data_IF_285572119413
#
_entry.id   IF_285572119413
#
_cell.length_a   1.000
_cell.length_b   1.000
_cell.length_c   1.000
_cell.angle_alpha   90.00
_cell.angle_beta   90.00
_cell.angle_gamma   90.00
#
_symmetry.space_group_name_H-M   'P 1'
#
loop_
_entity.id
_entity.type
_entity.pdbx_description
1 polymer ?
#
# COMPACT_ATOMS: atom_id res chain seq x y z
N UNK A 1 -15.66 22.78 28.53
CA UNK A 1 -16.12 21.46 28.78
C UNK A 1 -15.10 21.40 28.19
N UNK A 2 -13.83 20.48 29.02
CA UNK A 2 -12.64 19.51 28.75
C UNK A 2 -12.89 18.47 27.37
N UNK A 3 -11.65 18.60 26.00
CA UNK A 3 -12.18 17.98 25.11
C UNK A 3 -12.00 16.40 25.50
N UNK A 4 -13.41 15.24 25.24
CA UNK A 4 -13.26 14.00 25.90
C UNK A 4 -11.38 13.28 25.35
N UNK A 5 -10.60 12.98 25.95
CA UNK A 5 -9.59 12.75 25.96
C UNK A 5 -10.00 11.50 24.62
N UNK A 6 -9.59 11.10 23.59
CA UNK A 6 -10.14 9.64 22.98
C UNK A 6 -9.31 9.08 23.32
N UNK A 7 -9.76 7.80 23.79
CA UNK A 7 -9.44 6.83 24.63
C UNK A 7 -8.27 6.13 23.55
N UNK A 8 -7.09 6.32 23.42
CA UNK A 8 -6.21 5.19 22.73
C UNK A 8 -6.58 4.05 22.71
N UNK A 9 -6.64 3.27 21.46
CA UNK A 9 -6.67 2.01 21.71
C UNK A 9 -5.47 1.21 21.45
N UNK A 10 -5.10 0.27 22.32
CA UNK A 10 -3.19 -0.60 22.68
C UNK A 10 -2.85 -0.67 21.14
N UNK A 11 -1.77 -0.48 20.73
CA UNK A 11 -1.05 -1.25 19.56
C UNK A 11 -1.37 -2.61 19.72
N UNK A 12 -1.84 -2.97 17.98
CA UNK A 12 -1.56 -4.86 18.11
C UNK A 12 -0.42 -5.03 18.07
N UNK A 13 -0.54 -6.39 18.44
CA UNK A 13 0.88 -7.00 18.92
C UNK A 13 1.25 -7.39 17.73
N UNK A 14 2.52 -7.27 17.49
CA UNK A 14 3.25 -7.42 16.19
C UNK A 14 4.42 -8.49 16.14
N UNK A 15 4.75 -9.59 15.40
CA UNK A 15 5.66 -10.39 15.93
C UNK A 15 6.46 -10.64 14.60
N UNK A 16 7.89 -10.43 15.47
CA UNK A 16 9.16 -10.92 14.54
C UNK A 16 9.80 -12.17 15.36
N UNK A 17 10.44 -12.96 14.00
CA UNK A 17 10.38 -14.32 14.38
C UNK A 17 9.96 -14.84 15.77
N UNK A 18 8.56 -15.07 16.26
CA UNK A 18 7.73 -15.63 17.08
C UNK A 18 7.65 -14.39 18.12
N UNK A 19 8.58 -13.54 18.50
CA UNK A 19 8.58 -12.86 19.28
C UNK A 19 7.79 -12.05 19.50
N UNK A 20 6.97 -11.60 20.30
CA UNK A 20 5.99 -10.15 20.15
C UNK A 20 7.22 -8.74 20.62
N UNK A 21 6.89 -7.45 19.42
CA UNK A 21 7.98 -6.90 19.09
C UNK A 21 7.57 -5.58 20.29
N UNK A 22 5.93 -5.72 20.36
CA UNK A 22 5.72 -4.30 21.50
C UNK A 22 6.24 -4.67 22.75
N UNK A 23 6.31 -5.75 23.12
CA UNK A 23 6.59 -5.98 24.79
C UNK A 23 8.28 -5.58 24.89
N UNK A 24 8.64 -5.59 23.54
CA UNK A 24 10.48 -5.22 24.08
C UNK A 24 10.64 -3.63 23.20
N UNK A 25 10.66 -2.95 24.94
CA UNK A 25 10.61 -1.22 24.83
C UNK A 25 12.11 -0.78 23.99
N UNK A 26 12.77 -1.44 24.14
CA UNK A 26 14.26 -1.15 23.27
C UNK A 26 14.55 -1.14 21.32
N UNK A 27 13.59 -2.10 20.96
CA UNK A 27 13.38 -2.25 19.81
C UNK A 27 12.38 -0.91 19.08
N UNK A 28 11.31 -0.84 19.96
CA UNK A 28 10.22 -0.08 19.41
C UNK A 28 11.27 1.45 19.17
N UNK A 29 12.41 1.82 19.86
CA UNK A 29 13.04 3.13 19.75
C UNK A 29 14.01 3.03 18.43
N UNK A 30 14.22 1.98 17.84
CA UNK A 30 15.34 2.11 17.06
C UNK A 30 15.06 1.97 15.84
N UNK A 31 13.50 2.21 15.56
CA UNK A 31 13.12 2.25 14.49
C UNK A 31 12.03 3.44 14.65
N UNK A 32 12.17 4.49 15.43
CA UNK A 32 11.81 5.54 15.39
C UNK A 32 11.36 6.97 14.44
N UNK A 33 12.42 7.06 13.55
CA UNK A 33 12.55 7.55 12.41
C UNK A 33 12.06 6.70 10.92
N UNK A 34 11.84 5.51 11.32
CA UNK A 34 12.13 4.48 10.04
C UNK A 34 10.97 3.70 9.20
N UNK A 35 10.25 3.74 10.49
CA UNK A 35 8.77 3.26 10.78
C UNK A 35 7.98 2.47 11.66
N UNK A 36 8.59 3.46 12.67
CA UNK A 36 8.11 3.15 14.21
C UNK A 36 6.77 3.63 13.98
N UNK A 37 5.81 4.52 13.08
CA UNK A 37 3.98 4.87 12.88
C UNK A 37 3.05 4.16 13.31
N UNK A 38 2.86 3.90 14.60
CA UNK A 38 1.27 3.15 15.14
C UNK A 38 0.35 4.33 14.72
N UNK A 39 -0.95 3.87 13.75
CA UNK A 39 -1.81 4.49 13.35
C UNK A 39 -3.11 3.61 13.42
N UNK A 40 -4.22 3.75 13.45
CA UNK A 40 -5.24 3.39 13.00
C UNK A 40 -5.28 3.03 11.45
N UNK A 41 -5.73 1.74 10.31
CA UNK A 41 -6.01 2.04 8.75
C UNK A 41 -6.38 2.97 8.85
N UNK A 42 -7.43 3.68 9.62
CA UNK A 42 -8.40 5.12 8.58
C UNK A 42 -7.20 6.23 8.86
N UNK A 43 -6.44 6.38 9.38
CA UNK A 43 -5.33 7.65 9.64
C UNK A 43 -4.38 7.14 8.27
N UNK A 44 -3.57 6.36 8.25
CA UNK A 44 -3.09 6.13 6.79
C UNK A 44 -4.02 6.01 5.61
N UNK A 45 -5.44 5.92 5.49
CA UNK A 45 -5.67 6.25 4.55
C UNK A 45 -5.69 7.48 4.42
N UNK A 46 -6.28 8.54 5.60
CA UNK A 46 -6.11 10.00 5.43
C UNK A 46 -4.68 10.58 4.88
N UNK A 47 -3.50 9.79 5.02
CA UNK A 47 -2.32 10.21 5.12
C UNK A 47 -1.99 9.82 3.28
N UNK A 48 -2.54 8.44 3.12
CA UNK A 48 -2.68 8.39 1.34
C UNK A 48 -3.32 9.10 0.76
N UNK A 49 -4.53 9.76 1.15
CA UNK A 49 -5.48 10.48 0.55
C UNK A 49 -4.57 11.73 -0.15
N UNK A 50 -4.11 12.53 1.02
CA UNK A 50 -3.32 13.61 1.55
C UNK A 50 -2.22 13.70 0.62
N UNK A 51 -1.66 12.36 0.49
CA UNK A 51 -0.37 12.26 -0.65
C UNK A 51 -0.51 12.59 -2.37
N UNK A 52 -2.00 11.52 -1.99
CA UNK A 52 -2.07 11.45 -4.07
C UNK A 52 -2.55 12.84 -4.11
N UNK A 53 -3.33 13.43 -3.42
CA UNK A 53 -4.12 15.06 -3.72
C UNK A 53 -3.27 15.52 -3.64
N UNK A 54 -1.93 15.78 -3.44
CA UNK A 54 -0.74 16.59 -4.01
C UNK A 54 -0.92 17.74 -2.47
N UNK A 55 -1.05 17.42 -1.33
CA UNK A 55 -1.27 17.83 -0.07
C UNK A 55 -0.02 18.38 0.75
N UNK A 56 0.80 16.71 0.75
CA UNK A 56 2.31 16.78 1.11
C UNK A 56 3.32 16.95 0.36
N UNK A 57 3.21 16.39 -0.89
CA UNK A 57 4.14 17.09 -1.70
C UNK A 57 3.55 17.60 -3.25
N UNK A 58 4.00 18.45 -3.48
CA UNK A 58 3.76 18.73 -5.08
C UNK A 58 3.68 17.56 -6.19
N UNK A 59 3.05 17.80 -6.70
CA UNK A 59 2.36 16.73 -8.23
C UNK A 59 3.93 16.59 -8.51
N UNK A 60 5.08 17.09 -9.13
CA UNK A 60 5.62 17.39 -10.16
C UNK A 60 6.72 16.02 -9.11
N UNK A 61 7.14 16.34 -7.43
CA UNK A 61 7.78 15.45 -6.76
C UNK A 61 7.10 14.31 -6.67
N UNK A 62 5.54 14.34 -6.61
CA UNK A 62 5.35 12.76 -6.31
C UNK A 62 5.63 12.10 -7.73
N UNK A 63 5.04 12.73 -9.01
CA UNK A 63 5.78 11.85 -10.01
C UNK A 63 7.43 11.22 -10.28
N UNK A 64 8.13 12.16 -9.84
CA UNK A 64 9.44 11.98 -9.54
C UNK A 64 9.81 11.08 -8.52
N UNK A 65 8.87 10.65 -7.29
CA UNK A 65 9.30 9.86 -6.38
C UNK A 65 8.34 8.24 -6.73
N UNK A 66 7.70 8.18 -7.54
CA UNK A 66 6.79 7.25 -8.43
C UNK A 66 8.35 6.87 -9.37
N UNK A 67 8.26 7.58 -10.43
CA UNK A 67 8.85 7.47 -11.82
C UNK A 67 10.52 7.20 -12.15
N UNK A 68 11.27 7.96 -10.84
CA UNK A 68 12.53 7.80 -11.10
C UNK A 68 12.74 7.06 -10.31
N UNK A 69 12.80 5.65 -10.90
CA UNK A 69 13.30 4.26 -10.27
C UNK A 69 14.56 4.39 -10.31
N UNK A 70 15.22 3.49 -9.02
CA UNK A 70 16.50 2.80 -8.74
C UNK A 70 16.24 1.30 -9.19
N UNK A 71 16.03 0.70 -10.19
CA UNK A 71 15.78 -0.66 -10.63
C UNK A 71 16.64 -1.61 -9.32
N UNK A 72 15.90 -2.39 -8.64
CA UNK A 72 16.44 -3.54 -7.35
C UNK A 72 16.78 -4.72 -7.97
N UNK A 73 17.95 -4.79 -8.39
CA UNK A 73 18.76 -6.07 -8.53
C UNK A 73 17.95 -7.24 -7.70
N UNK A 74 18.01 -8.46 -7.98
CA UNK A 74 18.18 -9.78 -7.14
C UNK A 74 18.32 -9.65 -5.44
N UNK A 75 17.37 -9.69 -4.45
CA UNK A 75 16.49 -10.64 -4.34
C UNK A 75 15.01 -9.88 -4.24
N UNK A 76 14.97 -8.73 -5.23
CA UNK A 76 13.89 -7.64 -5.29
C UNK A 76 13.05 -8.43 -5.62
N UNK A 77 12.74 -9.42 -6.73
CA UNK A 77 12.54 -10.06 -7.57
C UNK A 77 10.61 -9.35 -7.62
N UNK A 78 10.20 -8.49 -8.54
CA UNK A 78 8.96 -8.51 -9.05
C UNK A 78 8.74 -6.93 -8.45
N UNK A 79 9.53 -6.00 -7.86
CA UNK A 79 9.88 -4.89 -7.55
C UNK A 79 10.60 -4.25 -7.57
N UNK A 80 9.89 -2.61 -8.07
CA UNK A 80 11.20 -1.67 -8.59
C UNK A 80 10.56 -0.43 -7.49
N UNK A 81 11.98 0.45 -6.68
CA UNK A 81 12.14 1.52 -5.54
C UNK A 81 12.23 2.81 -6.02
N UNK A 82 11.47 3.86 -6.40
CA UNK A 82 11.23 5.14 -6.39
C UNK A 82 11.91 5.91 -4.85
N UNK A 83 11.45 6.64 -5.20
CA UNK A 83 12.01 7.71 -4.02
C UNK A 83 11.13 7.48 -2.59
N UNK A 84 11.60 6.17 -1.86
CA UNK A 84 10.56 5.93 -0.80
C UNK A 84 8.87 5.70 -1.15
N UNK A 85 9.29 4.81 -2.41
CA UNK A 85 7.87 4.48 -2.95
C UNK A 85 7.82 2.81 -3.41
N UNK A 86 7.35 2.34 -3.69
CA UNK A 86 7.62 0.91 -4.10
C UNK A 86 6.67 0.32 -5.20
N UNK A 87 7.01 -0.11 -6.07
CA UNK A 87 5.96 -0.63 -7.43
C UNK A 87 6.40 -1.86 -8.03
N UNK A 88 5.14 -2.35 -8.27
CA UNK A 88 5.19 -4.08 -9.24
C UNK A 88 6.13 -3.86 -10.37
N UNK A 89 7.34 -4.37 -10.88
CA UNK A 89 7.28 -4.67 -12.38
C UNK A 89 6.35 -5.08 -12.92
N UNK A 90 6.53 -4.24 -14.23
CA UNK A 90 5.83 -4.53 -15.37
C UNK A 90 6.40 -6.20 -15.42
N UNK A 91 5.65 -7.18 -15.91
CA UNK A 91 6.24 -8.24 -16.66
C UNK A 91 5.47 -8.56 -17.58
N UNK A 92 5.67 -8.34 -18.81
CA UNK A 92 4.98 -9.02 -20.19
C UNK A 92 3.99 -10.16 -19.70
N UNK A 93 2.89 -10.64 -20.18
CA UNK A 93 2.27 -11.69 -19.78
C UNK A 93 1.81 -12.10 -18.04
N UNK A 94 2.65 -12.13 -16.99
CA UNK A 94 2.91 -12.28 -15.97
C UNK A 94 2.22 -10.99 -15.16
N UNK A 95 2.63 -9.73 -15.17
CA UNK A 95 2.37 -8.66 -14.22
C UNK A 95 1.90 -7.92 -15.57
N UNK A 96 1.17 -7.69 -16.37
CA UNK A 96 0.16 -6.46 -17.28
C UNK A 96 0.30 -5.11 -16.03
N UNK A 97 0.60 -4.07 -17.27
CA UNK A 97 0.86 -3.12 -16.62
C UNK A 97 -0.66 -2.28 -15.80
N UNK A 98 -1.36 -3.15 -16.01
CA UNK A 98 -2.60 -2.81 -15.31
C UNK A 98 -2.75 -3.22 -13.34
N UNK A 99 -1.85 -3.90 -13.35
CA UNK A 99 -1.28 -4.06 -12.07
C UNK A 99 -0.46 -2.89 -11.52
N UNK A 100 -0.60 -1.90 -12.20
CA UNK A 100 1.09 -0.96 -11.59
C UNK A 100 -0.38 -0.51 -10.57
N UNK A 101 0.56 0.04 -9.11
CA UNK A 101 0.62 0.32 -8.13
C UNK A 101 1.25 1.17 -7.33
N UNK A 102 1.32 1.86 -6.24
CA UNK A 102 2.31 2.34 -5.76
C UNK A 102 2.65 2.79 -4.52
N UNK A 103 3.61 2.50 -3.37
CA UNK A 103 3.45 2.26 -2.35
C UNK A 103 4.39 2.44 -1.59
N UNK A 104 4.24 1.56 0.04
CA UNK A 104 5.08 1.07 0.85
C UNK A 104 4.97 -0.73 1.13
N UNK A 105 5.37 -1.14 1.61
CA UNK A 105 5.54 -2.38 2.09
C UNK A 105 6.21 -1.93 3.59
N UNK A 106 5.62 -2.48 4.82
CA UNK A 106 6.87 -2.65 6.28
C UNK A 106 7.20 -4.21 6.25
N UNK A 107 8.30 -4.23 6.93
CA UNK A 107 9.07 -5.56 7.28
C UNK A 107 7.74 -6.32 8.28
N UNK A 108 6.89 -5.75 8.88
CA UNK A 108 6.15 -6.52 9.63
C UNK A 108 4.62 -6.89 8.48
N UNK A 109 4.53 -6.77 7.47
CA UNK A 109 3.40 -7.05 6.39
C UNK A 109 2.42 -6.46 6.29
N UNK A 110 3.00 -5.03 7.14
CA UNK A 110 1.98 -3.54 7.10
C UNK A 110 2.22 -3.36 5.78
N UNK A 111 0.94 -2.92 4.62
CA UNK A 111 0.74 -2.44 3.64
C UNK A 111 0.26 -1.14 3.46
N UNK A 112 0.23 0.09 2.16
CA UNK A 112 -0.21 0.97 2.23
C UNK A 112 0.00 0.80 0.52
N UNK A 113 -0.62 1.30 -0.69
CA UNK A 113 -0.84 1.45 -1.81
C UNK A 113 -1.95 2.01 -2.38
N UNK A 114 -1.66 2.57 -3.54
CA UNK A 114 -2.59 3.27 -4.04
C UNK A 114 -2.59 2.67 -5.92
N UNK A 115 -3.52 2.34 -6.37
CA UNK A 115 -3.90 1.60 -7.46
C UNK A 115 -4.70 2.54 -8.47
N UNK A 116 -3.96 3.70 -9.38
CA UNK A 116 -4.54 5.21 -9.98
C UNK A 116 -5.41 4.15 -10.93
N UNK A 117 -5.58 3.42 -11.86
CA UNK A 117 -6.91 2.74 -12.69
C UNK A 117 -8.01 2.70 -12.01
N UNK A 118 -7.96 2.31 -10.96
CA UNK A 118 -9.46 2.04 -10.35
C UNK A 118 -9.85 3.30 -9.11
N UNK A 119 -8.58 4.02 -9.02
CA UNK A 119 -8.14 5.04 -7.64
C UNK A 119 -8.41 4.47 -6.50
N UNK A 120 -8.36 3.07 -6.53
CA UNK A 120 -8.35 2.61 -5.44
C UNK A 120 -7.44 2.65 -4.67
N UNK A 121 -7.29 2.56 -3.07
CA UNK A 121 -6.60 2.74 -1.83
C UNK A 121 -6.43 1.48 -0.81
N UNK A 122 -5.34 0.65 -0.78
CA UNK A 122 -5.40 -0.65 -0.56
C UNK A 122 -4.44 -0.65 0.80
N UNK A 123 -4.94 -0.65 1.84
CA UNK A 123 -4.31 -0.47 2.93
C UNK A 123 -4.65 -2.32 4.25
N UNK A 124 -3.44 -2.32 4.85
CA UNK A 124 -3.44 -3.61 5.74
C UNK A 124 -2.09 -3.93 6.32
N UNK A 125 -2.33 -4.76 7.60
CA UNK A 125 -1.08 -5.32 7.72
C UNK A 125 -1.58 -6.47 8.43
N UNK A 126 -0.58 -7.52 8.40
CA UNK A 126 -0.53 -8.82 9.05
C UNK A 126 0.20 -9.05 10.49
N UNK A 127 0.77 -8.00 10.79
CA UNK A 127 1.76 -7.72 11.83
C UNK A 127 2.41 -8.65 12.03
N UNK A 128 2.89 -9.89 11.46
CA UNK A 128 4.55 -10.76 11.45
C UNK A 128 5.22 -10.55 9.75
N UNK A 129 6.45 -10.91 10.66
CA UNK A 129 7.45 -10.50 9.60
C UNK A 129 7.37 -11.55 8.47
N UNK A 130 7.18 -12.82 8.94
CA UNK A 130 6.62 -13.69 7.69
C UNK A 130 5.69 -13.89 6.71
N UNK A 131 4.72 -12.26 6.58
CA UNK A 131 3.77 -12.30 6.14
C UNK A 131 4.74 -10.85 5.05
N UNK A 132 6.04 -10.34 5.16
CA UNK A 132 6.74 -9.22 4.76
C UNK A 132 6.00 -9.88 3.01
N UNK A 133 6.57 -10.34 2.36
CA UNK A 133 6.60 -11.10 1.19
C UNK A 133 5.06 -11.50 0.62
N UNK A 134 4.34 -12.50 1.41
CA UNK A 134 3.52 -12.59 1.18
C UNK A 134 2.18 -11.38 0.87
N UNK A 135 2.38 -10.55 2.42
CA UNK A 135 1.18 -9.41 2.11
C UNK A 135 1.57 -8.45 0.43
N UNK A 136 2.58 -8.52 -0.37
CA UNK A 136 2.22 -8.04 -1.46
C UNK A 136 1.78 -8.70 -2.63
N UNK A 137 1.87 -10.77 -2.78
CA UNK A 137 1.50 -11.26 -3.29
C UNK A 137 -0.14 -11.51 -3.38
N UNK A 138 -0.63 -11.11 -1.66
CA UNK A 138 -2.11 -11.00 -1.08
C UNK A 138 -2.59 -9.77 -2.05
N UNK A 139 -2.05 -8.64 -1.67
CA UNK A 139 -2.84 -7.52 -2.13
C UNK A 139 -2.75 -7.47 -3.57
N UNK A 140 -1.90 -7.95 -3.95
CA UNK A 140 -1.70 -8.10 -6.39
C UNK A 140 -2.83 -9.43 -6.27
N UNK A 141 -3.05 -9.97 -5.85
CA UNK A 141 -3.74 -11.30 -6.08
C UNK A 141 -4.98 -11.56 -5.63
N UNK A 142 -5.01 -11.17 -4.61
CA UNK A 142 -6.66 -11.29 -3.54
C UNK A 142 -7.51 -9.96 -3.75
N UNK A 143 -6.87 -8.73 -4.38
CA UNK A 143 -7.44 -7.60 -3.93
C UNK A 143 -7.67 -6.76 -5.12
N UNK A 144 -6.58 -6.35 -5.99
CA UNK A 144 -6.15 -5.82 -7.08
C UNK A 144 -6.56 -6.50 -8.31
N UNK A 145 -6.57 -8.06 -8.07
CA UNK A 145 -6.90 -8.68 -9.32
C UNK A 145 -8.14 -8.37 -9.55
N UNK A 146 -8.90 -9.39 -8.73
CA UNK A 146 -10.41 -9.05 -8.24
C UNK A 146 -11.03 -7.83 -8.83
N UNK A 147 -10.65 -6.49 -8.16
CA UNK A 147 -11.14 -5.35 -8.30
C UNK A 147 -10.69 -5.01 -10.12
N UNK A 148 -9.99 -5.20 -10.50
CA UNK A 148 -9.89 -4.82 -11.92
C UNK A 148 -10.87 -5.56 -12.61
N UNK A 149 -11.55 -7.20 -12.58
CA UNK A 149 -12.45 -7.59 -13.07
C UNK A 149 -13.77 -6.96 -12.98
N UNK A 150 -14.09 -6.72 -11.45
CA UNK A 150 -15.14 -5.85 -11.70
C UNK A 150 -15.22 -4.57 -12.43
N UNK A 151 -14.62 -4.13 -12.29
CA UNK A 151 -14.60 -2.82 -12.72
C UNK A 151 -14.73 -2.55 -14.15
N UNK A 152 -14.07 -3.89 -14.89
CA UNK A 152 -14.14 -3.97 -16.34
C UNK A 152 -15.55 -4.71 -17.06
N UNK A 153 -15.86 -5.23 -15.93
CA UNK A 153 -17.68 -5.79 -16.14
C UNK A 153 -19.00 -4.20 -16.02
N UNK A 154 -18.39 -3.31 -15.22
CA UNK A 154 -19.16 -2.17 -14.84
C UNK A 154 -18.91 -1.11 -16.23
N UNK A 155 -18.05 -1.38 -16.78
CA UNK A 155 -17.50 -0.36 -18.27
C UNK A 155 -18.08 -0.85 -19.12
N UNK A 156 -18.65 -2.39 -19.58
CA UNK A 156 -19.34 -3.29 -20.72
C UNK A 156 -20.31 -3.49 -20.61
N UNK A 157 -21.27 -3.20 -19.41
CA UNK A 157 -22.51 -2.98 -19.01
C UNK A 157 -23.37 -1.26 -19.29
N UNK A 158 -22.71 -0.71 -19.18
CA UNK A 158 -22.74 0.73 -19.66
C UNK A 158 -22.35 1.38 -21.43
N UNK A 159 -22.32 0.36 -22.19
CA UNK A 159 -21.95 0.51 -23.33
C UNK A 159 -23.02 0.01 -24.53
N UNK A 160 -24.45 0.01 -23.61
CA UNK A 160 -25.55 -0.65 -24.53
C UNK A 160 -26.16 0.11 -25.51
N UNK A 161 -25.61 -0.46 -26.98
CA UNK A 161 -26.21 0.70 -28.12
C UNK A 161 -27.68 1.60 -27.58
N UNK A 162 -28.11 2.73 -27.52
CA UNK A 162 -29.16 3.25 -27.71
C UNK A 162 -29.48 2.89 -29.45
N UNK A 163 -30.23 1.83 -29.48
CA UNK A 163 -31.02 1.33 -30.75
C UNK A 163 -32.09 2.66 -31.19
N UNK A 164 -31.77 3.90 -32.02
CA UNK A 164 -32.53 4.30 -32.64
C UNK A 164 -33.45 3.64 -33.73
N UNK A 165 -34.64 3.72 -33.38
CA UNK A 165 -35.81 3.29 -34.39
C UNK A 165 -35.98 4.68 -35.33
#
# INVERSE_FOLDING_TARGET
SEPKTKAWLPPAHIYLFNTNFIDNKRIARIDYAGGGVVAPLSEYLVFMKALVNGRLVKETTLNQMIYDDVKMGFPALGFDYGYSVWKPKAIPLLMPKKYFCWGCVGVTGAFMFFHPQTKAYVIGTFNDKSYTSKALRFMLMKIIKPLLKITSTSDNDNETPSTSV
#
